data_IF_216520330398
#
_entry.id   IF_216520330398
#
_cell.length_a   1.000
_cell.length_b   1.000
_cell.length_c   1.000
_cell.angle_alpha   90.00
_cell.angle_beta   90.00
_cell.angle_gamma   90.00
#
_symmetry.space_group_name_H-M   'P 1'
#
loop_
_entity.id
_entity.type
_entity.pdbx_description
1 polymer ?
#
# COMPACT_ATOMS: atom_id res chain seq x y z
N UNK A 1 18.51 -3.70 13.91
CA UNK A 1 17.22 -3.62 12.92
C UNK A 1 18.06 -2.73 11.51
N UNK A 2 18.40 -2.84 10.22
CA UNK A 2 18.73 -2.35 9.75
C UNK A 2 18.19 -1.07 8.96
N UNK A 3 16.81 -0.59 9.69
CA UNK A 3 16.07 0.81 9.03
C UNK A 3 15.28 0.18 8.17
N UNK A 4 14.84 -0.84 7.50
CA UNK A 4 13.76 -0.95 6.79
C UNK A 4 12.28 -0.69 7.29
N UNK A 5 10.82 -0.12 7.00
CA UNK A 5 9.68 -0.05 7.92
C UNK A 5 8.99 -0.78 7.33
N UNK A 6 9.19 -1.86 6.37
CA UNK A 6 8.55 -3.80 5.59
C UNK A 6 9.20 -4.28 4.94
N UNK A 7 8.44 -4.73 4.24
CA UNK A 7 8.48 -5.58 3.28
C UNK A 7 7.35 -5.72 2.12
N UNK A 8 7.24 -6.12 1.12
CA UNK A 8 6.58 -6.24 0.19
C UNK A 8 7.28 -7.10 -1.29
N UNK A 9 6.56 -8.34 -1.33
CA UNK A 9 6.95 -9.42 -2.27
C UNK A 9 5.75 -10.22 -2.75
N UNK A 10 5.47 -10.66 -4.22
CA UNK A 10 4.71 -11.58 -4.47
C UNK A 10 4.94 -12.71 -4.47
N UNK A 11 5.79 -13.28 -3.54
CA UNK A 11 5.38 -14.90 -3.12
C UNK A 11 5.27 -15.28 -1.93
N UNK A 12 5.40 -16.21 -1.01
CA UNK A 12 4.57 -16.74 -0.20
C UNK A 12 6.03 -16.09 1.08
N UNK A 13 5.60 -16.04 2.29
CA UNK A 13 5.77 -15.99 3.07
C UNK A 13 5.75 -17.23 4.39
N UNK A 14 6.64 -17.63 5.13
CA UNK A 14 7.00 -18.35 6.16
C UNK A 14 7.22 -17.45 7.92
N UNK A 15 6.94 -18.35 8.96
CA UNK A 15 7.16 -17.66 10.26
C UNK A 15 5.95 -16.29 10.58
N UNK A 16 4.92 -16.34 10.17
CA UNK A 16 4.15 -15.27 10.28
C UNK A 16 3.77 -14.82 11.73
N UNK A 17 3.59 -16.12 12.45
CA UNK A 17 3.58 -15.62 14.33
C UNK A 17 4.87 -14.68 14.85
N UNK A 18 5.79 -15.18 13.86
CA UNK A 18 7.34 -14.20 14.54
C UNK A 18 7.22 -13.03 13.71
N UNK A 19 6.73 -12.81 12.70
CA UNK A 19 7.00 -11.47 11.97
C UNK A 19 5.67 -10.60 12.57
N UNK A 20 4.81 -11.39 12.63
CA UNK A 20 3.49 -10.47 13.61
C UNK A 20 4.03 -9.95 15.18
N UNK A 21 4.35 -10.96 15.74
CA UNK A 21 5.08 -10.25 17.36
C UNK A 21 6.25 -9.27 16.97
N UNK A 22 6.70 -9.18 15.77
CA UNK A 22 7.69 -7.75 15.64
C UNK A 22 6.78 -6.78 14.83
N UNK A 23 5.90 -6.56 14.73
CA UNK A 23 5.32 -5.31 14.27
C UNK A 23 5.74 -4.93 13.24
N UNK A 24 6.36 -5.96 12.56
CA UNK A 24 6.99 -5.42 11.03
C UNK A 24 5.95 -5.43 9.88
N UNK A 25 5.82 -4.76 8.82
CA UNK A 25 4.53 -4.52 8.10
C UNK A 25 5.20 -5.57 6.79
N UNK A 26 4.37 -6.56 6.86
CA UNK A 26 4.67 -7.52 5.59
C UNK A 26 3.36 -7.73 4.59
N UNK A 27 3.70 -7.00 3.71
CA UNK A 27 3.22 -7.59 2.50
C UNK A 27 3.20 -8.63 1.30
N UNK A 28 2.30 -10.08 1.54
CA UNK A 28 2.84 -11.18 0.44
C UNK A 28 1.60 -12.07 -0.46
N UNK A 29 2.41 -12.62 -1.64
CA UNK A 29 1.84 -13.54 -2.52
C UNK A 29 0.95 -14.61 -1.43
N UNK A 30 1.37 -15.04 -0.41
CA UNK A 30 0.47 -16.12 0.54
C UNK A 30 1.30 -16.28 1.50
N UNK A 31 0.76 -17.45 2.29
CA UNK A 31 1.96 -17.92 3.22
C UNK A 31 2.17 -19.42 3.03
N UNK A 32 3.43 -20.33 3.54
CA UNK A 32 4.11 -21.46 3.00
C UNK A 32 5.18 -21.55 3.68
N UNK A 33 5.30 -23.11 3.99
CA UNK A 33 6.39 -23.15 4.94
C UNK A 33 7.90 -23.93 4.43
N UNK A 34 7.91 -23.33 3.75
CA UNK A 34 8.66 -24.15 2.09
C UNK A 34 10.07 -22.70 2.46
N UNK A 35 11.66 -23.65 2.42
CA UNK A 35 12.37 -22.71 2.83
C UNK A 35 12.81 -22.08 1.01
N UNK A 36 13.94 -21.74 0.92
CA UNK A 36 14.37 -21.19 0.02
C UNK A 36 15.72 -21.50 -0.63
N UNK A 37 16.27 -22.08 1.00
CA UNK A 37 17.31 -22.85 0.46
C UNK A 37 17.21 -24.11 -0.29
N UNK A 38 18.84 -24.13 -1.27
CA UNK A 38 18.56 -24.75 -2.90
C UNK A 38 17.48 -24.99 -3.57
N UNK A 39 16.46 -24.08 -3.38
CA UNK A 39 15.21 -23.85 -4.56
C UNK A 39 15.37 -22.05 -5.38
N UNK A 40 16.10 -21.32 -4.36
CA UNK A 40 16.32 -19.58 -4.95
C UNK A 40 17.48 -19.27 -4.92
N UNK A 41 17.66 -18.32 -5.52
CA UNK A 41 19.28 -16.90 -5.30
C UNK A 41 18.65 -15.66 -5.76
N UNK A 42 19.56 -15.44 -4.93
CA UNK A 42 19.31 -13.69 -5.35
C UNK A 42 19.86 -13.43 -6.72
N UNK A 43 19.28 -12.94 -7.77
CA UNK A 43 19.89 -12.80 -9.20
C UNK A 43 19.99 -11.53 -8.93
N UNK A 44 19.66 -10.10 -8.55
CA UNK A 44 19.62 -8.95 -8.56
C UNK A 44 19.98 -8.32 -7.30
N UNK A 45 20.10 -6.81 -7.00
CA UNK A 45 20.17 -5.97 -5.87
C UNK A 45 19.82 -4.75 -6.60
N UNK A 46 18.81 -3.61 -5.83
CA UNK A 46 18.71 -2.30 -6.20
C UNK A 46 18.44 -2.18 -8.02
N UNK A 47 18.08 -3.23 -8.30
CA UNK A 47 17.15 -2.92 -9.67
C UNK A 47 15.68 -3.24 -9.98
N UNK A 48 14.75 -2.17 -10.84
CA UNK A 48 14.03 -2.06 -11.00
C UNK A 48 12.82 -4.25 -11.18
N UNK A 49 12.49 -4.05 -10.44
CA UNK A 49 11.65 -5.58 -10.19
C UNK A 49 9.86 -5.45 -10.55
N UNK A 50 9.46 -6.79 -10.93
CA UNK A 50 7.71 -6.89 -11.38
C UNK A 50 7.65 -7.56 -10.28
N UNK A 51 6.84 -6.59 -9.17
CA UNK A 51 5.62 -7.49 -8.33
C UNK A 51 4.36 -7.46 -8.28
N UNK A 52 3.63 -8.45 -8.26
CA UNK A 52 2.61 -9.01 -8.99
C UNK A 52 2.28 -8.40 -9.83
N UNK A 53 2.66 -8.54 -11.00
CA UNK A 53 2.47 -7.84 -12.09
C UNK A 53 3.09 -6.25 -12.31
N UNK A 54 2.96 -5.67 -11.34
CA UNK A 54 3.61 -4.21 -11.26
C UNK A 54 4.70 -3.98 -11.29
N UNK A 55 5.17 -2.72 -12.03
CA UNK A 55 6.79 -2.38 -11.89
C UNK A 55 6.88 -1.53 -10.88
N UNK A 56 7.96 -1.75 -10.17
CA UNK A 56 8.61 -1.31 -8.73
C UNK A 56 9.98 -1.21 -9.29
N UNK A 57 10.81 0.33 -8.71
CA UNK A 57 11.40 1.54 -8.71
C UNK A 57 12.15 1.70 -7.66
N UNK A 58 13.57 1.82 -7.80
CA UNK A 58 13.84 2.59 -6.33
C UNK A 58 13.38 4.23 -6.80
N UNK A 59 13.00 4.22 -5.24
CA UNK A 59 12.15 5.39 -4.96
C UNK A 59 11.27 5.93 -5.45
N UNK A 60 10.18 4.89 -6.02
CA UNK A 60 8.42 4.77 -6.08
C UNK A 60 7.57 4.46 -4.19
N UNK A 61 6.89 5.22 -4.35
CA UNK A 61 6.11 5.22 -2.80
C UNK A 61 5.11 4.27 -3.09
N UNK A 62 5.76 3.41 -1.65
CA UNK A 62 4.59 1.96 -1.53
C UNK A 62 3.87 2.33 -0.42
N UNK A 63 2.45 2.67 -0.61
CA UNK A 63 1.25 2.76 0.38
C UNK A 63 1.07 1.68 0.15
N UNK A 64 0.49 0.68 1.73
CA UNK A 64 -0.25 -0.61 1.57
C UNK A 64 -0.67 -0.17 3.02
N UNK A 65 -2.23 -0.84 3.05
CA UNK A 65 -2.98 -1.12 4.20
C UNK A 65 -3.52 -2.44 4.05
N UNK A 66 -4.20 -2.44 5.06
CA UNK A 66 -5.66 -3.80 4.98
C UNK A 66 -6.13 -4.08 3.62
N UNK A 67 -6.51 -3.53 2.89
CA UNK A 67 -7.07 -3.50 1.54
C UNK A 67 -6.45 -3.52 0.20
N UNK A 68 -4.78 -3.65 0.71
CA UNK A 68 -3.96 -3.81 -0.14
C UNK A 68 -2.54 -3.05 -0.81
N UNK A 69 -1.84 -3.11 -1.67
CA UNK A 69 -0.96 -1.97 -1.80
C UNK A 69 -0.77 -1.52 -3.17
N UNK A 70 -0.77 -0.02 -3.24
CA UNK A 70 -0.28 0.85 -4.06
C UNK A 70 1.30 1.19 -4.58
N UNK A 71 1.46 1.31 -6.02
CA UNK A 71 2.94 1.53 -6.02
C UNK A 71 2.80 3.22 -7.17
N UNK A 72 3.66 4.17 -6.11
CA UNK A 72 3.25 5.99 -6.64
C UNK A 72 4.69 6.03 -7.42
N UNK A 73 5.22 6.26 -8.29
CA UNK A 73 6.06 6.65 -9.18
C UNK A 73 6.82 7.82 -8.88
N UNK A 74 7.67 7.56 -8.60
CA UNK A 74 8.71 8.82 -8.09
C UNK A 74 8.37 10.51 -8.76
N UNK A 75 8.38 10.11 -10.24
CA UNK A 75 8.28 11.41 -11.12
C UNK A 75 6.61 12.15 -11.16
N UNK A 76 5.56 10.82 -9.94
CA UNK A 76 4.21 11.73 -10.13
C UNK A 76 4.22 12.02 -8.36
N UNK A 77 5.12 11.73 -7.24
CA UNK A 77 4.44 11.10 -6.24
C UNK A 77 3.75 12.63 -5.66
N UNK A 78 4.61 13.48 -5.67
CA UNK A 78 4.00 14.89 -5.25
C UNK A 78 2.73 15.16 -6.03
N UNK A 79 2.32 14.99 -7.10
CA UNK A 79 0.91 15.24 -7.43
C UNK A 79 -0.25 14.34 -6.94
N UNK A 80 0.26 13.07 -7.10
CA UNK A 80 -0.58 11.96 -6.32
C UNK A 80 -0.90 12.26 -4.85
N UNK A 81 0.13 12.58 -4.01
CA UNK A 81 -0.13 13.31 -2.79
C UNK A 81 -1.21 14.38 -2.33
N UNK A 82 -0.59 15.33 -3.34
CA UNK A 82 -1.55 16.77 -3.46
C UNK A 82 -2.78 15.99 -3.69
N UNK A 83 -3.26 15.83 -4.30
CA UNK A 83 -4.90 14.72 -5.08
C UNK A 83 -5.32 14.12 -4.22
N UNK A 84 -4.56 13.20 -3.67
CA UNK A 84 -5.01 12.33 -2.68
C UNK A 84 -5.11 12.58 -1.15
N UNK A 85 -4.61 13.96 -0.81
CA UNK A 85 -4.88 14.75 0.71
C UNK A 85 -6.39 15.43 0.47
N UNK A 86 -6.04 16.14 -1.01
CA UNK A 86 -7.95 17.38 -1.17
C UNK A 86 -8.66 16.44 -1.09
N UNK A 87 -8.74 14.83 -1.88
CA UNK A 87 -9.69 14.17 -1.67
C UNK A 87 -9.86 13.56 -0.29
N UNK A 88 -9.35 13.02 0.32
CA UNK A 88 -9.57 13.02 2.18
C UNK A 88 -9.95 13.95 2.64
N UNK A 89 -10.20 15.49 2.47
CA UNK A 89 -10.46 16.66 3.03
C UNK A 89 -11.79 16.71 2.62
N UNK A 90 -12.19 16.14 1.11
CA UNK A 90 -13.39 16.08 0.89
C UNK A 90 -13.88 15.34 1.56
N UNK A 91 -13.85 14.51 1.47
CA UNK A 91 -14.40 12.77 1.79
C UNK A 91 -15.28 13.11 3.58
N UNK A 92 -13.92 13.95 4.20
CA UNK A 92 -14.35 14.35 5.90
C UNK A 92 -15.42 15.00 6.23
N UNK A 93 -15.63 16.04 5.01
CA UNK A 93 -16.66 17.16 5.02
C UNK A 93 -18.00 16.14 4.44
N UNK A 94 -18.01 15.62 3.18
CA UNK A 94 -19.27 14.77 3.07
C UNK A 94 -19.50 13.92 4.73
N UNK A 95 -18.78 13.06 5.16
CA UNK A 95 -19.14 12.76 6.22
C UNK A 95 -19.89 13.44 7.38
N UNK A 96 -19.46 14.43 7.55
CA UNK A 96 -19.57 15.13 8.81
C UNK A 96 -20.75 15.63 8.26
N UNK A 97 -21.45 16.04 6.67
CA UNK A 97 -22.79 16.69 6.35
C UNK A 97 -23.58 15.70 6.86
N UNK A 98 -23.18 14.49 6.24
CA UNK A 98 -23.89 13.16 6.41
C UNK A 98 -24.58 12.69 7.87
N UNK A 99 -23.39 12.66 8.69
CA UNK A 99 -23.73 12.55 10.09
C UNK A 99 -24.41 13.67 10.74
N UNK A 100 -24.49 15.01 10.11
CA UNK A 100 -26.06 15.61 10.67
C UNK A 100 -26.85 16.04 9.97
N UNK A 101 -27.30 14.76 9.05
CA UNK A 101 -28.58 14.38 9.20
C UNK A 101 -28.75 15.46 7.24
N UNK A 102 -27.88 15.44 6.56
CA UNK A 102 -27.87 15.60 5.32
C UNK A 102 -27.98 14.83 4.00
N UNK A 103 -28.73 15.25 3.38
CA UNK A 103 -29.96 14.21 2.68
C UNK A 103 -28.02 13.92 1.62
N UNK A 104 -28.01 12.86 0.87
CA UNK A 104 -26.72 12.18 0.77
C UNK A 104 -27.30 12.92 -1.35
N UNK A 105 -27.70 12.81 -1.55
CA UNK A 105 -27.84 13.75 -3.25
C UNK A 105 -27.47 15.37 -2.98
N UNK A 106 -27.72 15.80 -1.90
CA UNK A 106 -27.41 17.06 -1.59
C UNK A 106 -25.48 17.05 -1.23
N UNK A 107 -25.53 16.26 -0.25
CA UNK A 107 -24.25 16.11 -0.14
C UNK A 107 -23.13 15.91 -1.26
N UNK A 108 -23.70 14.81 -2.12
CA UNK A 108 -23.26 14.52 -3.18
C UNK A 108 -22.91 15.86 -4.26
N UNK A 109 -24.34 16.39 -4.53
CA UNK A 109 -24.15 17.43 -5.82
C UNK A 109 -23.31 18.57 -5.36
N UNK A 110 -23.11 19.06 -3.57
CA UNK A 110 -22.18 19.81 -3.56
C UNK A 110 -20.73 19.58 -3.25
N UNK A 111 -19.95 18.54 -3.40
CA UNK A 111 -19.03 17.55 -2.80
C UNK A 111 -17.96 16.79 -4.13
N UNK A 112 -19.22 16.64 -5.08
CA UNK A 112 -18.95 15.39 -6.33
C UNK A 112 -18.13 14.09 -5.59
N UNK A 113 -18.26 13.54 -3.92
CA UNK A 113 -17.34 13.02 -3.22
C UNK A 113 -18.13 11.97 -2.84
N UNK A 114 -18.44 11.07 -2.40
CA UNK A 114 -18.63 9.87 -1.67
C UNK A 114 -17.70 8.66 -0.99
#
# INVERSE_FOLDING_TARGET
>A
MRGAAGALMDGAVRDIKAIRAMNFPVFHGGIGPLDTKGRGRVMAIDVPVRCAGVKVARGDLIFGDADGVVVVPQAVEAQVLALAFDKIKGEKRTLDDLRAGQKLGYVFAKYGIL
#
